data_IF_897766456064
#
_entry.id   IF_897766456064
#
_cell.length_a   1.000
_cell.length_b   1.000
_cell.length_c   1.000
_cell.angle_alpha   90.00
_cell.angle_beta   90.00
_cell.angle_gamma   90.00
#
_symmetry.space_group_name_H-M   'P 1'
#
loop_
_entity.id
_entity.type
_entity.pdbx_description
1 polymer ?
#
# COMPACT_ATOMS: atom_id res chain seq x y z
N UNK A 1 -5.11 -33.03 12.04
CA UNK A 1 -4.55 -32.63 10.71
C UNK A 1 -5.28 -31.43 10.58
N UNK A 2 -4.89 -30.22 10.52
CA UNK A 2 -5.38 -29.35 10.23
C UNK A 2 -4.93 -29.37 8.29
N UNK A 3 -6.57 -29.01 8.04
CA UNK A 3 -6.71 -28.94 6.32
C UNK A 3 -5.59 -27.76 5.58
N UNK A 4 -5.05 -28.21 4.61
CA UNK A 4 -3.94 -27.50 3.75
C UNK A 4 -4.82 -26.46 2.92
N UNK A 5 -5.91 -25.55 3.80
CA UNK A 5 -6.77 -24.94 2.64
C UNK A 5 -7.17 -23.51 3.80
N UNK A 6 -5.99 -23.15 4.82
CA UNK A 6 -6.95 -21.82 5.26
C UNK A 6 -6.43 -20.80 4.14
N UNK A 7 -7.02 -19.66 4.13
CA UNK A 7 -7.10 -18.32 3.26
C UNK A 7 -6.10 -17.78 4.07
N UNK A 8 -4.77 -17.03 3.47
CA UNK A 8 -3.89 -16.53 4.10
C UNK A 8 -4.64 -15.14 5.00
N UNK A 9 -3.96 -14.41 6.53
CA UNK A 9 -4.93 -13.71 6.89
C UNK A 9 -4.12 -12.16 5.91
N UNK A 10 -4.93 -11.16 5.33
CA UNK A 10 -4.07 -9.89 5.01
C UNK A 10 -4.65 -8.91 5.75
N UNK A 11 -3.91 -8.23 6.24
CA UNK A 11 -4.49 -7.11 6.84
C UNK A 11 -4.21 -5.97 6.00
N UNK A 12 -5.66 -5.02 6.24
CA UNK A 12 -6.17 -4.25 5.27
C UNK A 12 -5.82 -2.79 6.17
N UNK A 13 -5.02 -1.88 5.50
CA UNK A 13 -4.86 -0.76 6.82
C UNK A 13 -6.06 0.58 6.45
N UNK A 14 -6.78 0.41 7.71
CA UNK A 14 -7.81 1.34 7.54
C UNK A 14 -7.57 3.46 7.53
N UNK A 15 -8.55 3.82 7.30
CA UNK A 15 -8.43 5.29 7.44
C UNK A 15 -9.07 5.69 8.97
N UNK A 16 -9.04 6.75 9.45
CA UNK A 16 -9.94 7.65 10.65
C UNK A 16 -10.26 8.73 10.19
N UNK A 17 -11.97 8.58 10.12
CA UNK A 17 -13.04 9.99 9.58
C UNK A 17 -14.21 9.79 10.43
N UNK A 18 -14.09 11.48 10.50
CA UNK A 18 -14.91 11.76 11.07
C UNK A 18 -16.55 11.43 10.56
N UNK A 19 -17.69 11.19 11.57
CA UNK A 19 -19.07 10.96 10.52
C UNK A 19 -20.01 12.15 10.10
N UNK A 20 -19.11 12.95 10.42
CA UNK A 20 -20.40 14.33 10.58
C UNK A 20 -21.69 14.87 11.64
N UNK A 21 -21.25 13.58 12.87
CA UNK A 21 -22.21 13.80 14.00
C UNK A 21 -21.38 13.75 15.14
N UNK A 22 -19.99 14.30 15.34
CA UNK A 22 -19.09 14.49 15.90
C UNK A 22 -18.52 13.10 16.70
N UNK A 23 -18.79 11.72 15.49
CA UNK A 23 -17.66 10.70 15.57
C UNK A 23 -16.79 9.90 15.04
N UNK A 24 -16.12 9.21 15.38
CA UNK A 24 -15.14 8.85 14.47
C UNK A 24 -15.08 7.75 14.21
N UNK A 25 -15.26 6.80 12.69
CA UNK A 25 -15.55 5.72 12.29
C UNK A 25 -13.83 5.32 11.25
N UNK A 26 -13.22 3.99 11.87
CA UNK A 26 -12.28 3.59 10.84
C UNK A 26 -12.80 2.66 9.70
N UNK A 27 -12.37 3.10 8.69
CA UNK A 27 -13.04 2.67 7.62
C UNK A 27 -12.51 2.19 6.08
N UNK A 28 -12.40 1.73 5.17
CA UNK A 28 -11.84 1.23 4.32
C UNK A 28 -12.96 0.96 3.15
N UNK A 29 -12.31 1.16 1.99
CA UNK A 29 -13.25 1.04 0.65
C UNK A 29 -13.38 -0.21 0.41
N UNK A 30 -14.83 -0.44 0.06
CA UNK A 30 -15.20 -2.10 -0.46
C UNK A 30 -14.13 -2.43 -1.48
N UNK A 31 -13.79 -2.04 -2.04
CA UNK A 31 -12.96 -2.35 -3.49
C UNK A 31 -11.50 -3.07 -2.81
N UNK A 32 -10.85 -2.64 -1.52
CA UNK A 32 -9.37 -3.41 -1.27
C UNK A 32 -10.10 -4.36 -0.02
N UNK A 33 -11.04 -4.29 0.26
CA UNK A 33 -11.64 -5.68 0.82
C UNK A 33 -11.80 -6.72 -0.24
N UNK A 34 -12.75 -6.33 -1.22
CA UNK A 34 -12.57 -7.78 -1.93
C UNK A 34 -11.58 -8.02 -2.99
N UNK A 35 -10.76 -6.99 -3.15
CA UNK A 35 -9.12 -7.35 -3.83
C UNK A 35 -8.17 -8.07 -2.80
N UNK A 36 -8.27 -7.91 -1.80
CA UNK A 36 -7.86 -8.88 -0.29
C UNK A 36 -8.62 -10.32 -0.56
N UNK A 37 -9.57 -10.57 -0.74
CA UNK A 37 -10.87 -11.41 -0.71
C UNK A 37 -10.75 -12.46 -1.55
N UNK A 38 -10.92 -11.53 -2.87
CA UNK A 38 -11.55 -12.40 -4.33
C UNK A 38 -10.17 -12.21 -5.16
N UNK A 39 -9.08 -11.22 -5.40
CA UNK A 39 -8.23 -11.41 -6.24
C UNK A 39 -6.60 -12.21 -5.83
N UNK A 40 -6.57 -11.59 -4.44
CA UNK A 40 -5.52 -12.53 -3.46
C UNK A 40 -5.97 -13.76 -2.45
N UNK A 41 -7.02 -14.03 -2.69
CA UNK A 41 -7.71 -15.18 -2.28
C UNK A 41 -7.90 -15.25 -0.70
N UNK A 42 -7.31 -14.00 0.01
CA UNK A 42 -6.54 -13.89 1.35
C UNK A 42 -8.26 -13.79 2.26
N UNK A 43 -8.35 -13.95 3.64
CA UNK A 43 -9.02 -13.25 4.38
C UNK A 43 -8.60 -11.66 4.73
N UNK A 44 -9.38 -10.83 4.82
CA UNK A 44 -8.99 -9.81 5.04
C UNK A 44 -9.35 -9.15 6.60
N UNK A 45 -8.66 -8.89 7.24
CA UNK A 45 -8.59 -8.62 8.79
C UNK A 45 -8.11 -6.80 8.51
N UNK A 46 -9.37 -5.59 8.94
CA UNK A 46 -8.96 -4.60 9.15
C UNK A 46 -7.97 -4.00 10.61
N UNK A 47 -6.77 -3.26 9.95
CA UNK A 47 -5.85 -2.72 10.81
C UNK A 47 -6.53 -1.50 11.32
N UNK A 48 -6.97 -0.99 12.07
CA UNK A 48 -7.09 0.09 12.42
C UNK A 48 -5.97 1.39 12.74
N UNK A 49 -6.91 2.43 12.41
CA UNK A 49 -5.95 3.96 12.60
C UNK A 49 -5.85 4.06 13.80
N UNK A 50 -4.94 3.86 14.76
CA UNK A 50 -5.15 4.09 16.11
C UNK A 50 -3.59 4.44 16.84
N UNK A 51 -2.36 5.00 16.08
CA UNK A 51 -1.12 5.45 16.62
C UNK A 51 -1.09 6.10 17.53
N UNK A 52 -2.04 7.76 17.28
CA UNK A 52 -1.33 8.71 18.45
C UNK A 52 -2.50 8.11 20.06
N UNK A 53 -3.67 7.01 20.17
CA UNK A 53 -3.56 6.39 21.24
C UNK A 53 -2.77 5.81 22.08
N UNK A 54 -2.05 5.34 21.43
CA UNK A 54 -0.45 4.97 22.36
C UNK A 54 0.47 5.83 23.37
N UNK A 55 -0.08 7.60 22.70
CA UNK A 55 0.67 8.15 23.28
C UNK A 55 2.51 8.44 23.24
N UNK A 56 3.17 8.29 24.48
CA UNK A 56 4.49 7.77 24.36
C UNK A 56 5.49 7.10 24.68
N UNK A 57 4.54 5.91 24.88
CA UNK A 57 4.19 4.57 24.98
C UNK A 57 4.73 3.61 23.20
N UNK A 58 6.02 4.42 22.58
CA UNK A 58 6.16 3.77 21.78
C UNK A 58 6.81 2.10 21.86
N UNK A 59 7.25 1.72 22.80
CA UNK A 59 7.68 0.31 22.79
C UNK A 59 6.34 -0.69 22.72
N UNK A 60 4.97 -0.38 23.56
CA UNK A 60 3.87 -0.99 23.64
C UNK A 60 3.57 -1.10 22.51
N UNK A 61 3.47 -0.15 21.59
CA UNK A 61 2.90 0.19 20.62
C UNK A 61 3.24 -0.91 19.73
N UNK A 62 4.86 -1.27 19.37
CA UNK A 62 5.95 -1.70 18.47
C UNK A 62 5.25 -2.90 19.23
N UNK A 63 5.41 -3.32 20.30
CA UNK A 63 5.35 -4.70 20.81
C UNK A 63 3.79 -5.34 20.39
N UNK A 64 3.00 -4.41 19.98
CA UNK A 64 1.49 -4.88 19.57
C UNK A 64 1.69 -4.78 18.40
N UNK A 65 2.33 -3.91 17.19
CA UNK A 65 2.29 -4.19 16.30
C UNK A 65 3.12 -5.72 15.87
N UNK A 66 4.37 -6.07 16.57
CA UNK A 66 5.05 -7.43 16.25
C UNK A 66 3.48 -8.58 16.77
N UNK A 67 3.15 -8.26 17.59
CA UNK A 67 1.97 -9.39 17.52
C UNK A 67 0.95 -9.58 16.54
N UNK A 68 0.37 -8.15 15.92
CA UNK A 68 -0.55 -8.17 15.07
C UNK A 68 0.19 -8.79 13.45
N UNK A 69 1.50 -8.50 13.34
CA UNK A 69 2.57 -8.81 12.16
C UNK A 69 2.89 -10.71 12.23
N UNK A 70 2.94 -11.23 13.26
CA UNK A 70 2.68 -12.53 13.64
C UNK A 70 1.32 -13.58 13.38
N UNK A 71 0.52 -12.45 13.42
CA UNK A 71 -1.02 -13.31 13.23
C UNK A 71 -1.34 -13.11 11.72
N UNK A 72 -0.55 -12.06 10.84
CA UNK A 72 -0.86 -11.47 9.26
C UNK A 72 0.06 -12.70 8.72
N UNK A 73 -0.39 -12.91 7.30
CA UNK A 73 0.39 -13.61 6.31
C UNK A 73 0.62 -12.08 5.84
N UNK A 74 0.36 -11.52 5.33
CA UNK A 74 0.49 -10.57 4.53
C UNK A 74 -0.32 -9.06 4.81
N UNK A 75 -0.24 -8.03 4.19
CA UNK A 75 -0.12 -6.37 4.58
C UNK A 75 -0.65 -5.83 3.22
N UNK A 76 -1.42 -5.36 3.33
CA UNK A 76 -2.07 -5.05 2.09
C UNK A 76 -2.69 -3.20 2.85
N UNK A 77 -1.69 -2.32 2.42
CA UNK A 77 -2.14 -0.88 2.31
C UNK A 77 -3.13 -0.06 1.71
N UNK A 78 -3.67 0.69 1.59
CA UNK A 78 -5.34 1.15 1.29
C UNK A 78 -4.41 2.55 0.60
N UNK A 79 -5.30 2.56 -0.72
CA UNK A 79 -5.25 4.18 -0.84
C UNK A 79 -6.19 5.38 0.08
N UNK A 80 -6.21 6.88 0.64
CA UNK A 80 -6.96 7.49 0.76
C UNK A 80 -6.78 8.81 -0.05
N UNK A 81 -8.32 9.68 -0.16
CA UNK A 81 -7.90 10.85 -0.48
C UNK A 81 -6.76 12.09 0.76
N UNK A 82 -6.44 11.18 1.76
CA UNK A 82 -5.65 12.08 2.75
C UNK A 82 -4.26 12.19 1.87
N UNK A 83 -3.44 12.78 2.23
CA UNK A 83 -1.97 12.96 1.87
C UNK A 83 -1.29 12.60 3.64
N UNK A 84 -0.38 12.32 3.56
CA UNK A 84 0.75 11.89 4.23
C UNK A 84 0.91 13.51 4.81
N UNK A 85 1.28 13.52 6.56
CA UNK A 85 1.32 14.97 6.70
C UNK A 85 3.01 14.97 6.79
N UNK A 86 3.22 16.38 6.06
CA UNK A 86 4.45 16.89 5.66
C UNK A 86 5.50 16.92 6.49
N UNK A 87 5.67 16.95 8.20
CA UNK A 87 6.61 17.07 9.01
C UNK A 87 7.50 15.84 9.16
N UNK A 88 6.25 14.04 8.32
CA UNK A 88 7.11 12.59 8.70
C UNK A 88 8.16 13.24 7.21
N UNK A 89 8.41 13.89 6.30
CA UNK A 89 9.19 14.32 5.39
C UNK A 89 10.42 15.54 5.40
N UNK A 90 9.78 16.12 6.37
CA UNK A 90 10.57 17.49 6.57
C UNK A 90 9.82 18.90 6.14
N UNK A 91 8.55 19.16 5.34
CA UNK A 91 7.91 19.66 4.90
C UNK A 91 6.73 20.16 5.40
N UNK A 92 6.77 21.55 6.11
CA UNK A 92 5.19 22.56 6.48
C UNK A 92 3.95 21.74 5.59
N UNK A 93 3.03 21.77 6.23
CA UNK A 93 1.64 21.52 5.97
C UNK A 93 1.55 22.88 4.79
N UNK A 94 0.69 22.50 3.67
CA UNK A 94 -0.14 23.49 3.02
C UNK A 94 -1.45 23.21 3.74
N UNK A 95 -2.47 24.78 3.99
CA UNK A 95 -3.91 25.24 4.33
C UNK A 95 -4.74 24.44 3.28
N UNK A 96 -5.97 23.66 3.94
CA UNK A 96 -6.71 23.41 3.40
C UNK A 96 -6.41 21.66 2.86
N UNK A 97 -5.50 21.05 3.13
CA UNK A 97 -4.56 19.57 2.98
C UNK A 97 -5.02 18.78 3.84
N UNK A 98 -6.47 17.58 3.19
CA UNK A 98 -6.74 16.63 4.38
C UNK A 98 -5.52 15.83 4.52
N UNK A 99 -5.28 15.11 6.17
CA UNK A 99 -4.27 14.67 6.32
C UNK A 99 -5.33 13.67 7.25
N UNK A 100 -4.55 12.44 7.16
CA UNK A 100 -5.09 11.49 8.41
C UNK A 100 -3.92 10.90 9.51
N UNK A 101 -3.57 11.46 10.31
CA UNK A 101 -2.67 11.87 11.90
C UNK A 101 -2.93 10.63 12.15
N UNK A 102 -3.70 9.74 12.74
CA UNK A 102 -4.20 8.34 13.21
C UNK A 102 -3.50 7.31 12.51
N UNK A 103 -3.78 7.56 10.90
CA UNK A 103 -3.21 6.74 9.80
C UNK A 103 -1.40 6.79 10.06
N UNK A 104 -0.92 7.79 9.40
CA UNK A 104 0.28 7.63 9.58
C UNK A 104 1.10 7.29 10.89
N UNK A 105 0.65 7.85 12.10
CA UNK A 105 1.04 7.46 13.42
C UNK A 105 0.78 5.90 13.58
N UNK A 106 0.02 4.84 13.07
CA UNK A 106 -0.04 3.47 12.72
C UNK A 106 0.77 2.93 11.39
N UNK A 107 0.58 3.47 10.43
CA UNK A 107 1.02 2.99 9.46
C UNK A 107 2.43 3.27 8.73
N UNK A 108 3.23 4.19 9.63
CA UNK A 108 4.46 4.39 9.33
C UNK A 108 5.71 3.59 9.83
N UNK A 109 5.10 3.07 11.31
CA UNK A 109 6.19 2.18 12.37
C UNK A 109 5.45 0.71 11.72
N UNK A 110 4.26 0.43 11.04
CA UNK A 110 3.79 -0.60 10.69
C UNK A 110 4.76 -1.04 9.76
N UNK A 111 4.66 -0.21 8.63
CA UNK A 111 5.79 -0.75 6.92
C UNK A 111 6.90 -1.00 7.53
N UNK A 112 7.78 -0.28 8.15
CA UNK A 112 9.23 -0.45 8.76
C UNK A 112 9.12 -2.15 9.36
N UNK A 113 8.07 -2.28 10.31
CA UNK A 113 8.54 -3.97 10.53
C UNK A 113 7.77 -4.74 9.91
N UNK A 114 6.75 -4.17 9.21
CA UNK A 114 6.24 -5.37 8.37
C UNK A 114 7.46 -5.90 7.48
N UNK A 115 8.32 -5.00 6.73
CA UNK A 115 9.34 -5.28 5.54
C UNK A 115 10.55 -5.87 6.35
N UNK A 116 10.71 -5.20 8.00
CA UNK A 116 12.03 -5.85 8.09
C UNK A 116 11.67 -7.43 8.69
N UNK A 117 10.68 -7.73 9.08
CA UNK A 117 9.95 -9.51 9.24
C UNK A 117 9.84 -10.19 8.54
N UNK A 118 9.67 -9.74 7.03
CA UNK A 118 9.79 -9.87 5.65
C UNK A 118 8.20 -10.18 5.47
N UNK A 119 7.52 -9.89 5.94
CA UNK A 119 5.79 -10.29 5.87
C UNK A 119 5.62 -9.60 4.45
N UNK A 120 5.12 -10.10 3.50
CA UNK A 120 4.33 -10.00 2.08
C UNK A 120 3.79 -8.07 2.81
N UNK A 121 4.24 -7.41 1.84
CA UNK A 121 3.51 -6.19 1.46
C UNK A 121 3.32 -5.86 0.06
N UNK A 122 1.53 -5.34 0.05
CA UNK A 122 1.30 -4.84 -1.28
C UNK A 122 0.68 -3.36 -0.68
N UNK A 123 1.36 -2.19 -1.63
CA UNK A 123 0.80 -0.63 -1.38
C UNK A 123 0.01 -0.41 -2.73
N UNK A 124 -0.72 0.54 -2.20
CA UNK A 124 -1.64 1.00 -2.89
C UNK A 124 -2.17 2.62 -3.18
N UNK A 125 -1.34 3.59 -3.88
CA UNK A 125 -1.54 5.09 -4.06
C UNK A 125 -0.92 5.32 -2.89
N UNK A 126 -2.00 5.75 -1.85
CA UNK A 126 -1.31 6.59 -0.50
C UNK A 126 -0.24 5.16 0.22
N UNK A 127 -0.63 4.67 0.05
CA UNK A 127 -0.01 3.28 0.52
C UNK A 127 1.64 3.47 0.03
N UNK A 128 2.19 4.09 -1.16
CA UNK A 128 2.94 3.74 -1.99
C UNK A 128 4.04 5.13 -1.08
N UNK A 129 3.20 6.13 -1.27
CA UNK A 129 3.84 7.53 -0.45
C UNK A 129 3.82 7.27 1.09
N UNK A 130 3.37 6.32 1.80
CA UNK A 130 3.55 5.61 3.46
C UNK A 130 4.64 5.08 2.94
N UNK A 131 5.29 3.76 2.38
CA UNK A 131 6.27 3.35 1.77
C UNK A 131 7.15 4.17 1.76
N UNK A 132 7.33 5.13 0.84
CA UNK A 132 8.18 5.61 0.15
C UNK A 132 8.69 6.84 1.54
N UNK A 133 7.72 7.25 2.44
CA UNK A 133 8.25 8.44 3.78
C UNK A 133 8.60 7.25 4.99
N UNK A 134 7.97 6.45 5.02
CA UNK A 134 8.42 4.98 6.27
C UNK A 134 9.82 4.87 6.11
N UNK A 135 10.69 5.03 4.95
CA UNK A 135 11.90 4.42 4.85
C UNK A 135 12.85 5.32 4.25
N UNK A 136 12.53 6.87 4.66
CA UNK A 136 13.37 8.13 4.60
C UNK A 136 13.10 8.64 3.49
N UNK A 137 12.25 8.58 2.22
CA UNK A 137 11.90 9.49 0.77
C UNK A 137 11.31 10.62 1.72
N UNK A 138 10.66 11.78 0.50
CA UNK A 138 10.15 12.72 0.89
C UNK A 138 8.81 13.13 -0.74
N UNK A 139 7.81 13.83 -0.23
CA UNK A 139 6.40 13.75 -1.21
C UNK A 139 6.31 15.02 -1.84
N UNK A 140 6.05 15.61 -2.87
CA UNK A 140 5.58 16.55 -3.57
C UNK A 140 4.06 16.46 -3.24
N UNK A 141 3.71 17.29 -2.46
CA UNK A 141 2.54 17.36 -1.76
C UNK A 141 1.78 17.54 -3.03
N UNK A 142 1.41 17.97 -3.91
CA UNK A 142 0.40 18.68 -4.95
C UNK A 142 1.74 18.20 -6.03
N UNK A 143 1.67 17.36 -7.43
CA UNK A 143 2.34 17.09 -8.43
C UNK A 143 1.98 17.90 -9.24
N UNK A 144 1.00 18.08 -9.57
CA UNK A 144 0.17 19.33 -10.84
C UNK A 144 0.67 20.67 -10.42
N UNK A 145 1.16 20.87 -9.00
CA UNK A 145 1.76 22.42 -9.06
C UNK A 145 3.07 22.21 -9.54
N UNK A 146 4.04 21.25 -9.89
CA UNK A 146 5.18 20.92 -10.03
C UNK A 146 5.45 21.72 -11.53
N UNK A 147 6.47 22.17 -12.20
CA UNK A 147 6.69 22.62 -13.17
C UNK A 147 7.19 20.99 -14.05
N UNK A 148 6.72 21.17 -14.94
CA UNK A 148 6.46 20.06 -16.12
C UNK A 148 6.33 18.47 -15.41
N UNK A 149 5.30 18.60 -14.41
CA UNK A 149 4.30 17.52 -13.90
C UNK A 149 3.29 17.63 -14.46
N UNK A 150 2.07 16.31 -15.22
CA UNK A 150 1.15 16.51 -15.09
C UNK A 150 0.07 16.19 -14.15
N UNK A 151 -0.86 16.60 -14.72
CA UNK A 151 -2.23 16.19 -13.24
C UNK A 151 -2.22 15.08 -13.17
N UNK A 152 -2.11 14.70 -12.32
CA UNK A 152 -2.36 13.03 -11.82
C UNK A 152 -3.85 13.07 -11.31
N UNK A 153 -4.39 13.87 -10.49
CA UNK A 153 -6.09 13.54 -10.37
C UNK A 153 -6.90 13.04 -11.37
N UNK A 154 -7.99 12.28 -10.49
CA UNK A 154 -9.23 12.18 -11.38
C UNK A 154 -10.08 12.89 -11.75
N UNK A 155 -10.86 13.14 -12.81
CA UNK A 155 -11.68 14.41 -13.53
C UNK A 155 -12.92 14.57 -12.68
N UNK A 156 -12.77 13.53 -10.79
CA UNK A 156 -14.14 13.49 -9.54
C UNK A 156 -15.47 14.03 -10.69
N UNK A 157 -16.09 12.62 -11.22
CA UNK A 157 -16.72 12.02 -11.72
C UNK A 157 -18.11 11.92 -10.95
N UNK A 158 -19.01 11.50 -10.93
CA UNK A 158 -19.89 10.96 -9.86
C UNK A 158 -19.93 9.35 -10.47
N UNK A 159 -19.87 9.07 -11.57
CA UNK A 159 -19.52 7.88 -12.28
C UNK A 159 -17.93 7.12 -12.07
N UNK A 160 -17.88 6.35 -11.10
CA UNK A 160 -16.68 5.79 -10.39
C UNK A 160 -15.68 5.18 -12.10
N UNK A 161 -16.08 4.42 -12.93
CA UNK A 161 -15.19 4.08 -14.29
C UNK A 161 -15.10 5.32 -14.63
N UNK A 162 -15.44 6.80 -14.48
CA UNK A 162 -14.83 7.63 -15.09
C UNK A 162 -13.56 8.04 -14.47
N UNK A 163 -13.60 8.27 -13.10
CA UNK A 163 -12.98 7.97 -11.83
C UNK A 163 -11.35 7.16 -12.23
N UNK A 164 -11.65 6.46 -12.74
CA UNK A 164 -11.14 5.14 -12.67
C UNK A 164 -10.36 4.74 -14.17
N UNK A 165 -10.83 5.26 -15.16
CA UNK A 165 -10.49 5.09 -16.35
C UNK A 165 -8.90 4.87 -16.70
N UNK A 166 -8.29 4.60 -17.17
CA UNK A 166 -6.95 4.42 -18.13
C UNK A 166 -6.79 5.72 -18.34
N UNK A 167 -5.65 6.43 -18.14
CA UNK A 167 -4.93 7.75 -17.64
C UNK A 167 -3.60 8.06 -18.10
N UNK A 168 -2.65 7.27 -18.52
CA UNK A 168 -1.41 7.55 -18.83
C UNK A 168 -0.73 6.11 -18.74
N UNK A 169 0.42 5.99 -19.29
CA UNK A 169 1.80 5.30 -20.14
C UNK A 169 2.58 5.30 -18.59
N UNK A 170 2.79 3.90 -18.35
CA UNK A 170 3.98 3.97 -17.77
C UNK A 170 5.25 3.41 -18.16
N UNK A 171 6.40 3.40 -17.72
CA UNK A 171 7.69 2.58 -18.21
C UNK A 171 8.29 1.82 -17.52
N UNK A 172 8.37 0.63 -17.18
CA UNK A 172 8.44 -0.21 -16.49
C UNK A 172 10.09 -0.56 -16.41
N UNK A 173 10.24 -0.54 -15.75
CA UNK A 173 11.76 -0.48 -15.55
C UNK A 173 12.54 -2.09 -15.51
N UNK A 174 13.67 -2.19 -16.79
CA UNK A 174 14.17 -3.09 -16.65
C UNK A 174 14.88 -4.00 -15.67
N UNK A 175 14.52 -5.31 -15.69
CA UNK A 175 15.23 -6.10 -14.60
C UNK A 175 14.70 -6.10 -13.21
N UNK A 176 13.04 -5.42 -13.34
CA UNK A 176 12.66 -5.26 -12.23
C UNK A 176 11.81 -6.02 -11.52
N UNK A 177 11.24 -5.71 -10.50
CA UNK A 177 10.59 -6.88 -9.98
C UNK A 177 9.12 -6.81 -11.00
N UNK A 178 8.71 -5.67 -10.97
CA UNK A 178 7.23 -5.25 -11.85
C UNK A 178 7.56 -6.01 -13.26
N UNK A 179 8.26 -5.90 -13.63
CA UNK A 179 9.14 -6.49 -15.33
C UNK A 179 8.74 -8.19 -15.46
N UNK A 180 9.24 -8.40 -13.90
CA UNK A 180 9.26 -9.89 -14.00
C UNK A 180 7.67 -10.96 -14.11
N UNK A 181 6.80 -9.52 -13.30
CA UNK A 181 5.74 -9.92 -12.36
C UNK A 181 4.66 -10.06 -14.09
N UNK A 182 5.06 -8.76 -14.86
CA UNK A 182 4.11 -8.64 -15.70
C UNK A 182 4.43 -9.12 -17.02
N UNK A 183 5.68 -8.87 -17.47
CA UNK A 183 6.33 -9.28 -18.57
C UNK A 183 6.18 -8.38 -19.84
N UNK A 184 5.70 -7.28 -19.42
CA UNK A 184 5.86 -6.14 -20.40
C UNK A 184 6.58 -5.04 -20.27
N UNK A 185 7.20 -4.13 -20.97
CA UNK A 185 7.85 -2.80 -20.53
C UNK A 185 7.53 -1.70 -20.44
N UNK A 186 6.02 -1.71 -21.34
CA UNK A 186 4.84 -0.45 -21.12
C UNK A 186 3.25 -0.86 -20.75
N UNK A 187 2.47 -0.36 -20.13
CA UNK A 187 0.73 -0.89 -19.50
C UNK A 187 0.62 0.68 -19.25
N UNK A 188 -0.91 0.81 -19.47
CA UNK A 188 -1.65 2.07 -19.15
C UNK A 188 -2.41 2.07 -17.43
N UNK A 189 -2.15 2.83 -17.18
CA UNK A 189 -2.79 2.61 -15.39
C UNK A 189 -3.59 3.71 -15.27
N UNK A 190 -4.70 4.07 -14.61
CA UNK A 190 -5.71 5.30 -13.99
C UNK A 190 -5.16 5.58 -13.49
N UNK A 191 -4.95 7.14 -12.85
CA UNK A 191 -4.30 7.96 -11.76
C UNK A 191 -5.56 9.01 -11.19
N UNK A 192 -5.12 8.93 -10.04
CA UNK A 192 -6.01 9.52 -8.89
C UNK A 192 -5.56 9.95 -7.50
N UNK A 193 -4.12 10.56 -8.24
CA UNK A 193 -3.34 11.01 -6.78
C UNK A 193 -3.11 12.52 -6.96
N UNK A 194 -2.94 13.35 -5.69
CA UNK A 194 -2.32 15.05 -5.58
C UNK A 194 -0.55 14.81 -5.06
N UNK A 195 -0.54 13.42 -4.20
CA UNK A 195 0.57 13.34 -3.68
C UNK A 195 0.98 12.36 -4.31
N UNK A 196 2.74 12.68 -4.53
CA UNK A 196 3.66 11.54 -4.77
C UNK A 196 4.82 12.27 -4.39
N UNK A 197 5.93 10.90 -4.80
CA UNK A 197 7.48 10.65 -4.75
C UNK A 197 7.97 11.76 -5.18
N UNK A 198 8.77 12.62 -4.11
CA UNK A 198 9.62 13.60 -4.92
C UNK A 198 10.87 12.97 -4.25
N UNK A 199 11.56 12.94 -3.30
CA UNK A 199 12.89 12.21 -2.97
C UNK A 199 12.27 10.66 -3.07
N UNK A 200 13.27 9.60 -3.69
CA UNK A 200 13.06 8.68 -3.53
C UNK A 200 13.49 7.95 -2.33
N UNK A 201 13.20 6.80 -1.59
CA UNK A 201 14.00 6.40 -0.17
C UNK A 201 15.22 5.37 -0.75
N UNK A 202 16.46 6.01 0.55
CA UNK A 202 17.36 4.95 0.00
C UNK A 202 17.37 3.32 -0.16
N UNK A 203 16.72 2.52 0.26
CA UNK A 203 16.12 1.45 0.17
C UNK A 203 15.15 0.73 -1.00
N UNK A 204 14.27 1.94 -1.44
CA UNK A 204 13.80 1.41 -2.43
C UNK A 204 13.96 1.79 -3.79
N UNK A 205 13.80 0.80 -4.74
CA UNK A 205 13.56 0.69 -6.36
C UNK A 205 12.61 1.13 -6.91
N UNK A 206 12.82 2.16 -8.48
CA UNK A 206 11.75 2.51 -9.38
C UNK A 206 11.59 1.06 -10.21
N UNK A 207 10.28 1.16 -9.84
CA UNK A 207 9.51 -0.29 -10.87
C UNK A 207 8.85 0.50 -12.12
N UNK A 208 8.53 1.65 -11.88
CA UNK A 208 8.05 1.99 -13.08
C UNK A 208 7.95 3.57 -13.06
N UNK A 209 7.46 4.58 -13.94
CA UNK A 209 7.39 5.84 -14.03
C UNK A 209 6.84 6.15 -15.29
N UNK A 210 5.85 7.23 -15.01
CA UNK A 210 5.07 7.86 -16.03
C UNK A 210 5.77 8.09 -17.18
N UNK A 211 5.07 7.81 -18.42
CA UNK A 211 6.37 8.39 -19.43
C UNK A 211 6.00 9.37 -20.20
N UNK A 212 5.30 10.44 -19.46
CA UNK A 212 5.03 11.75 -19.70
C UNK A 212 5.51 13.10 -19.07
N UNK A 213 5.97 12.41 -17.46
CA UNK A 213 6.59 13.30 -16.82
C UNK A 213 7.35 12.60 -15.52
N UNK A 214 7.87 11.46 -15.97
CA UNK A 214 8.90 10.83 -15.23
C UNK A 214 8.28 10.69 -13.71
N UNK A 215 7.33 10.82 -12.92
CA UNK A 215 6.42 10.50 -11.69
C UNK A 215 6.63 8.93 -11.72
N UNK A 216 6.97 8.78 -10.29
CA UNK A 216 7.41 7.63 -10.12
C UNK A 216 6.05 6.89 -9.59
N UNK A 217 5.41 5.78 -10.28
CA UNK A 217 4.40 4.74 -10.08
C UNK A 217 4.70 3.61 -9.63
N UNK A 218 5.89 3.51 -9.10
CA UNK A 218 5.79 2.27 -8.52
C UNK A 218 7.25 1.68 -7.98
N UNK A 219 7.59 1.43 -6.69
CA UNK A 219 8.52 1.08 -6.21
C UNK A 219 8.73 -0.33 -5.71
N UNK A 220 9.76 -0.93 -5.37
CA UNK A 220 9.96 -2.19 -4.66
C UNK A 220 11.18 -1.83 -3.75
N UNK A 221 11.09 -3.05 -2.89
CA UNK A 221 12.78 -2.71 -1.92
C UNK A 221 12.97 -3.98 -1.73
N UNK A 222 14.15 -4.09 -2.67
CA UNK A 222 15.32 -4.55 -2.99
C UNK A 222 15.45 -6.08 -1.55
N UNK A 223 16.38 -5.28 -1.27
CA UNK A 223 17.02 -5.69 0.43
C UNK A 223 15.78 -6.37 1.35
N UNK A 224 14.31 -6.30 0.99
CA UNK A 224 13.19 -6.96 1.90
C UNK A 224 14.01 -8.19 1.96
N UNK A 225 13.49 -9.05 3.10
CA UNK A 225 13.28 -10.37 3.24
C UNK A 225 12.09 -11.04 2.32
N UNK A 226 10.82 -10.15 2.45
CA UNK A 226 9.62 -10.44 1.55
C UNK A 226 9.10 -9.85 0.74
N UNK A 227 7.92 -10.02 0.27
CA UNK A 227 7.74 -9.09 -1.22
C UNK A 227 7.23 -8.08 -0.73
N UNK A 228 7.49 -7.26 -1.40
CA UNK A 228 7.45 -5.32 -1.50
C UNK A 228 7.34 -4.78 -2.76
N UNK A 229 5.96 -4.88 -2.76
CA UNK A 229 5.46 -3.75 -3.99
C UNK A 229 4.71 -2.62 -3.72
N UNK A 230 4.88 -1.44 -4.46
CA UNK A 230 3.91 -0.60 -4.02
C UNK A 230 3.76 0.13 -5.23
N UNK A 231 2.58 0.85 -5.53
CA UNK A 231 1.82 1.15 -6.83
C UNK A 231 1.36 2.57 -6.96
N UNK A 232 1.81 3.32 -7.32
CA UNK A 232 0.84 4.41 -7.08
C UNK A 232 -0.53 4.93 -7.96
N UNK A 233 -0.72 3.80 -8.93
CA UNK A 233 -2.12 3.67 -9.94
C UNK A 233 -3.09 2.86 -8.82
N UNK A 234 -4.20 2.27 -9.02
CA UNK A 234 -5.01 1.61 -8.43
C UNK A 234 -5.57 0.39 -9.19
N UNK A 235 -4.91 -1.10 -8.70
CA UNK A 235 -5.24 -2.41 -9.66
C UNK A 235 -5.83 -2.92 -8.66
N UNK A 236 -6.32 -2.54 -7.56
CA UNK A 236 -7.82 -3.04 -6.69
C UNK A 236 -9.36 -2.37 -7.59
N UNK A 237 -9.41 -1.75 -7.88
CA UNK A 237 -10.18 -1.63 -8.79
C UNK A 237 -10.78 -1.90 -9.59
N UNK A 238 -12.13 -2.85 -9.79
CA UNK A 238 -12.41 -4.02 -11.21
C UNK A 238 -11.58 -5.07 -11.03
N UNK A 239 -10.30 -5.56 -10.38
CA UNK A 239 -9.40 -6.24 -10.59
C UNK A 239 -9.58 -7.37 -11.23
N UNK A 240 -10.31 -7.75 -10.89
CA UNK A 240 -10.71 -9.28 -11.46
C UNK A 240 -10.94 -9.68 -13.19
N UNK A 241 -11.03 -8.12 -13.47
CA UNK A 241 -11.86 -7.45 -14.79
C UNK A 241 -10.50 -7.28 -15.69
N UNK A 242 -9.06 -6.95 -15.24
CA UNK A 242 -7.67 -6.40 -15.62
C UNK A 242 -6.94 -7.32 -15.10
N UNK A 243 -6.52 -8.20 -16.68
CA UNK A 243 -5.20 -8.44 -16.20
C UNK A 243 -4.13 -8.39 -15.61
N UNK A 244 -3.72 -7.36 -15.65
CA UNK A 244 -2.25 -6.57 -14.96
C UNK A 244 -2.62 -6.68 -14.16
N UNK A 245 -3.75 -6.17 -12.91
CA UNK A 245 -4.00 -6.00 -12.05
C UNK A 245 -3.80 -7.79 -11.53
N UNK A 246 -4.65 -8.58 -11.87
CA UNK A 246 -4.55 -10.31 -11.32
C UNK A 246 -3.19 -10.55 -11.26
N UNK A 247 -2.23 -10.56 -11.98
CA UNK A 247 -0.76 -10.81 -12.19
C UNK A 247 -0.43 -10.37 -10.94
N UNK A 248 -0.60 -9.00 -10.37
CA UNK A 248 -0.03 -8.26 -9.42
C UNK A 248 -0.70 -9.07 -8.16
N UNK A 249 -1.89 -9.03 -8.07
CA UNK A 249 -2.77 -9.51 -6.63
C UNK A 249 -2.38 -10.79 -6.48
N UNK A 250 -2.00 -11.95 -7.68
CA UNK A 250 -1.57 -13.35 -8.02
C UNK A 250 -0.07 -13.48 -7.54
N UNK A 251 0.81 -12.38 -7.43
CA UNK A 251 2.01 -12.22 -6.85
C UNK A 251 2.02 -12.56 -5.62
N UNK A 252 1.32 -11.45 -4.96
CA UNK A 252 1.31 -10.90 -3.67
C UNK A 252 0.50 -12.14 -3.01
N UNK A 253 -0.67 -12.78 -3.45
CA UNK A 253 -1.34 -14.11 -2.85
C UNK A 253 -0.47 -15.39 -2.74
N UNK A 254 0.53 -15.70 -3.69
CA UNK A 254 1.49 -16.17 -3.70
C UNK A 254 2.44 -16.21 -2.33
N UNK A 255 3.24 -14.89 -2.28
CA UNK A 255 4.00 -14.55 -1.40
C UNK A 255 3.10 -14.61 0.13
N UNK A 256 2.09 -14.39 -0.09
CA UNK A 256 1.48 -14.87 1.79
C UNK A 256 0.73 -16.11 2.01
N UNK A 257 0.49 -16.79 1.01
CA UNK A 257 0.75 -18.59 0.73
C UNK A 257 1.48 -19.00 1.19
N UNK A 258 2.89 -18.63 0.81
CA UNK A 258 4.39 -19.33 1.09
C UNK A 258 4.52 -18.79 2.94
N UNK A 259 4.12 -17.25 2.85
CA UNK A 259 4.40 -16.98 4.24
C UNK A 259 3.77 -18.08 5.39
N UNK A 260 2.53 -18.19 4.92
CA UNK A 260 1.45 -19.16 6.06
C UNK A 260 2.38 -20.61 5.57
N UNK A 261 2.37 -21.26 5.21
CA UNK A 261 3.26 -22.65 4.90
C UNK A 261 4.31 -22.63 5.85
N UNK A 262 4.89 -21.47 5.61
CA UNK A 262 6.59 -21.25 6.55
C UNK A 262 6.07 -21.63 8.61
N UNK A 263 4.98 -20.40 8.67
CA UNK A 263 3.90 -20.15 10.41
C UNK A 263 3.76 -21.73 10.55
N UNK A 264 2.81 -22.92 9.59
CA UNK A 264 2.23 -23.80 9.97
C UNK A 264 3.65 -25.21 10.42
N UNK A 265 4.64 -24.68 9.69
CA UNK A 265 5.55 -25.67 9.86
C UNK A 265 6.21 -26.10 11.48
N UNK A 266 6.38 -24.99 12.04
CA UNK A 266 7.19 -25.16 13.53
C UNK A 266 6.20 -25.63 14.02
N UNK A 267 4.28 -25.26 14.19
CA UNK A 267 3.53 -26.23 14.74
C UNK A 267 3.15 -27.18 15.19
N UNK A 268 3.75 -28.43 13.80
CA UNK A 268 3.48 -29.35 13.47
C UNK A 268 4.55 -30.26 14.71
N UNK A 269 5.51 -29.76 14.15
CA UNK A 269 7.38 -30.08 15.17
C UNK A 269 7.15 -30.18 16.77
N UNK A 270 6.11 -29.25 17.16
CA UNK A 270 6.30 -29.15 18.09
C UNK A 270 5.03 -30.11 19.50
N UNK A 271 3.98 -30.55 18.23
CA UNK A 271 3.25 -31.65 18.49
C UNK A 271 3.41 -33.04 18.14
N UNK A 272 4.82 -33.02 17.89
CA UNK A 272 4.92 -34.66 17.81
C UNK A 272 6.33 -34.86 18.66
#
# INVERSE_FOLDING_TARGET
>A
MIRPSSRPLIGVSACLKENGRGGWHHTVGEKYVQAALRAAGGLPVLIPAIGPEFGDDEPAFLEAMDRLLDSLDGVLLTGSPSNVEPHHYGKESREGTLHDRARDSTTLPLIRHTIDRGVPLFAICRGLQEVNVALGGSLHQHVHEVEGRRDHRSPKSPDMDVNYAPAHDIDIAEGGLLQQLLGERRVTVNSLHAQGVDVLAPRARIEATCCEDGQVEALSVPDAPGFVLALQWHPEYKALENPVSMKLFDAFAAACRARLAARATPMLRAAE
#
